data_IF_146566717121
#
_entry.id   IF_146566717121
#
_cell.length_a   1.000
_cell.length_b   1.000
_cell.length_c   1.000
_cell.angle_alpha   90.00
_cell.angle_beta   90.00
_cell.angle_gamma   90.00
#
_symmetry.space_group_name_H-M   'P 1'
#
loop_
_entity.id
_entity.type
_entity.pdbx_description
1 polymer ?
#
# COMPACT_ATOMS: atom_id res chain seq x y z
N UNK A 1 -42.43 -5.43 -9.97
CA UNK A 1 -41.03 -4.96 -10.83
C UNK A 1 -40.38 -4.99 -9.79
N UNK A 2 -39.30 -5.63 -9.12
CA UNK A 2 -38.42 -5.68 -8.60
C UNK A 2 -37.58 -4.72 -9.30
N UNK A 3 -36.74 -3.91 -9.07
CA UNK A 3 -35.58 -2.86 -9.36
C UNK A 3 -34.32 -3.63 -9.99
N UNK A 4 -33.76 -3.61 -10.38
CA UNK A 4 -32.28 -4.42 -10.68
C UNK A 4 -31.31 -4.12 -9.78
N UNK A 5 -30.90 -5.18 -9.01
CA UNK A 5 -29.54 -4.37 -8.24
C UNK A 5 -28.40 -3.95 -8.72
N UNK A 6 -28.37 -2.87 -8.72
CA UNK A 6 -26.89 -2.20 -9.19
C UNK A 6 -26.02 -3.26 -8.27
N UNK A 7 -25.18 -3.89 -9.15
CA UNK A 7 -24.21 -4.51 -8.87
C UNK A 7 -23.05 -3.53 -7.97
N UNK A 8 -23.22 -3.50 -6.53
CA UNK A 8 -22.67 -2.55 -5.90
C UNK A 8 -21.59 -2.58 -5.67
N UNK A 9 -20.52 -1.66 -5.76
CA UNK A 9 -19.12 -1.73 -5.52
C UNK A 9 -18.89 -2.75 -4.12
N UNK A 10 -18.17 -3.27 -4.16
CA UNK A 10 -17.68 -3.86 -2.39
C UNK A 10 -17.29 -2.47 -1.54
N UNK A 11 -17.96 -2.18 -0.34
CA UNK A 11 -17.29 -0.62 0.40
C UNK A 11 -15.42 -1.09 0.45
N UNK A 12 -15.01 -0.22 0.25
CA UNK A 12 -13.15 -0.71 0.73
C UNK A 12 -12.81 -0.82 2.07
N UNK A 13 -12.32 -1.19 2.02
CA UNK A 13 -11.42 -1.50 3.83
C UNK A 13 -11.11 -0.36 4.05
N UNK A 14 -10.78 -0.34 5.23
CA UNK A 14 -9.53 0.30 6.08
C UNK A 14 -8.64 -0.13 6.86
N UNK A 15 -7.67 -0.53 6.27
CA UNK A 15 -6.38 -1.01 7.25
C UNK A 15 -5.57 0.07 8.07
N UNK A 16 -4.70 -0.62 9.02
CA UNK A 16 -3.71 0.29 10.05
C UNK A 16 -2.52 -0.38 9.62
N UNK A 17 -1.96 0.38 8.94
CA UNK A 17 -0.48 0.45 8.74
C UNK A 17 0.38 0.11 9.86
N UNK A 18 1.46 -0.62 10.13
CA UNK A 18 2.20 -1.13 11.06
C UNK A 18 3.04 0.38 11.51
N UNK A 19 3.72 0.94 10.20
CA UNK A 19 4.05 2.54 10.79
C UNK A 19 3.81 3.73 11.58
N UNK A 20 2.30 3.44 11.40
CA UNK A 20 1.33 4.31 12.00
C UNK A 20 1.52 4.13 13.61
N UNK A 21 1.86 2.90 14.04
CA UNK A 21 2.03 2.37 15.44
C UNK A 21 3.40 1.16 15.61
N UNK A 22 4.60 1.81 14.81
CA UNK A 22 5.58 1.17 14.77
C UNK A 22 6.33 0.46 15.77
N UNK A 23 6.35 1.25 17.20
CA UNK A 23 6.17 0.79 18.27
C UNK A 23 5.48 -0.37 18.82
N UNK A 24 4.41 -0.98 18.50
CA UNK A 24 3.64 -2.34 18.59
C UNK A 24 4.48 -3.61 17.99
N UNK A 25 3.77 -4.48 18.92
CA UNK A 25 3.91 -5.85 18.67
C UNK A 25 2.80 -5.95 16.87
N UNK A 26 2.97 -7.13 16.21
CA UNK A 26 1.94 -7.19 15.52
C UNK A 26 0.37 -7.84 16.18
N UNK A 27 0.31 -8.67 17.09
CA UNK A 27 -0.72 -8.55 18.12
C UNK A 27 -1.21 -8.01 18.99
N UNK A 28 -0.47 -6.69 18.99
CA UNK A 28 -0.97 -5.46 20.04
C UNK A 28 -1.47 -4.44 18.49
N UNK A 29 -0.84 -4.61 17.60
CA UNK A 29 -1.35 -3.62 16.56
C UNK A 29 -2.95 -4.26 15.98
N UNK A 30 -3.06 -5.89 15.99
CA UNK A 30 -4.21 -6.28 15.71
C UNK A 30 -5.91 -5.80 16.71
N UNK A 31 -4.96 -6.04 18.09
CA UNK A 31 -5.91 -5.48 19.00
C UNK A 31 -6.20 -4.40 19.05
N UNK A 32 -5.66 -3.08 18.68
CA UNK A 32 -5.55 -1.62 18.45
C UNK A 32 -6.23 -1.45 17.70
N UNK A 33 -6.34 -1.70 16.27
CA UNK A 33 -6.82 -1.68 15.33
C UNK A 33 -8.67 -2.36 15.25
N UNK A 34 -8.87 -3.28 15.80
CA UNK A 34 -10.16 -3.66 16.41
C UNK A 34 -10.84 -2.90 16.66
N UNK A 35 -10.11 -2.45 18.32
CA UNK A 35 -10.49 -1.35 19.42
C UNK A 35 -10.94 -0.16 18.42
N UNK A 36 -10.29 0.21 17.53
CA UNK A 36 -10.19 1.59 16.82
C UNK A 36 -11.16 1.41 15.70
N UNK A 37 -11.87 0.52 15.53
CA UNK A 37 -12.88 0.03 14.59
C UNK A 37 -12.05 0.01 12.69
N UNK A 38 -11.20 -0.31 12.62
CA UNK A 38 -10.56 -1.00 11.69
C UNK A 38 -11.05 -2.24 11.04
N UNK A 39 -10.98 -2.57 9.66
CA UNK A 39 -11.49 -3.95 9.27
C UNK A 39 -10.14 -4.62 8.40
N UNK A 40 -9.03 -4.18 8.79
CA UNK A 40 -7.87 -4.77 8.23
C UNK A 40 -6.30 -4.05 9.24
N UNK A 41 -5.55 -5.20 9.10
CA UNK A 41 -4.20 -4.46 9.74
C UNK A 41 -2.88 -5.00 8.47
N UNK A 42 -2.16 -4.09 8.18
CA UNK A 42 -1.21 -4.23 7.57
C UNK A 42 0.81 -4.55 8.21
N UNK A 43 0.63 -5.52 8.80
CA UNK A 43 1.91 -5.68 9.73
C UNK A 43 3.07 -5.64 8.74
N UNK A 44 4.44 -5.24 9.49
CA UNK A 44 5.55 -5.42 8.72
C UNK A 44 5.97 -6.71 9.64
N UNK A 45 6.34 -7.39 8.75
CA UNK A 45 7.13 -8.86 8.78
C UNK A 45 8.77 -8.59 8.37
N UNK A 46 8.32 -7.68 7.31
CA UNK A 46 10.33 -7.65 7.07
C UNK A 46 10.67 -6.24 7.82
N UNK A 47 11.74 -6.76 8.23
CA UNK A 47 12.71 -5.79 8.87
C UNK A 47 13.84 -5.02 8.28
N UNK A 48 13.67 -3.42 8.70
CA UNK A 48 14.02 -2.44 7.73
C UNK A 48 15.37 -2.24 8.12
N UNK A 49 15.78 -2.33 9.94
CA UNK A 49 16.92 -2.67 10.18
C UNK A 49 17.40 -0.78 10.50
N UNK A 50 15.87 -0.03 10.88
CA UNK A 50 16.04 1.45 10.83
C UNK A 50 16.24 2.05 12.31
N UNK A 51 16.48 3.09 12.34
CA UNK A 51 16.46 4.14 13.53
C UNK A 51 14.77 3.59 13.96
N UNK A 52 14.60 3.68 15.46
CA UNK A 52 13.45 3.57 15.90
C UNK A 52 12.64 1.96 15.70
N UNK A 53 12.60 1.22 14.66
CA UNK A 53 12.29 0.07 14.62
C UNK A 53 12.19 -1.00 15.84
N UNK A 54 11.28 -2.09 15.83
CA UNK A 54 11.36 -3.01 16.16
C UNK A 54 12.40 -4.12 16.90
N UNK A 55 12.64 -4.43 18.24
CA UNK A 55 14.54 -5.37 17.91
C UNK A 55 14.18 -6.63 17.63
N UNK A 56 13.05 -7.36 18.14
CA UNK A 56 12.54 -8.90 18.17
C UNK A 56 11.72 -8.93 16.53
N UNK A 57 12.16 -10.26 16.36
CA UNK A 57 11.97 -11.00 14.98
C UNK A 57 10.29 -10.56 15.03
N UNK A 58 9.42 -9.85 14.05
CA UNK A 58 7.86 -9.99 13.65
C UNK A 58 7.60 -11.11 13.42
N UNK A 59 8.52 -11.82 12.58
CA UNK A 59 8.27 -13.31 12.57
C UNK A 59 8.92 -14.62 13.45
N UNK A 60 8.81 -14.19 14.48
CA UNK A 60 9.24 -15.38 15.60
C UNK A 60 7.79 -16.52 15.83
N UNK A 61 8.36 -17.52 16.09
CA UNK A 61 6.62 -18.34 16.37
C UNK A 61 6.08 -18.07 17.46
N UNK A 62 6.87 -16.99 18.31
CA UNK A 62 5.33 -17.13 19.42
C UNK A 62 4.85 -16.24 18.89
N UNK A 63 5.66 -14.58 18.15
CA UNK A 63 4.70 -13.08 17.71
C UNK A 63 3.72 -13.95 16.30
N UNK A 64 4.15 -14.56 15.77
CA UNK A 64 2.99 -15.19 14.84
C UNK A 64 1.84 -16.13 15.17
N UNK A 65 2.04 -16.75 16.31
CA UNK A 65 1.24 -17.59 17.17
C UNK A 65 -0.21 -16.26 18.14
N UNK A 66 0.70 -15.39 18.47
CA UNK A 66 -0.06 -14.55 19.34
C UNK A 66 -0.86 -13.32 18.06
N UNK A 67 -0.21 -13.52 17.03
CA UNK A 67 -0.84 -12.75 15.54
C UNK A 67 -2.24 -13.42 15.03
N UNK A 68 -1.85 -14.70 14.91
CA UNK A 68 -2.96 -15.91 14.47
C UNK A 68 -3.94 -15.78 15.26
N UNK A 69 -3.66 -15.87 16.47
CA UNK A 69 -4.73 -15.39 17.90
C UNK A 69 -5.73 -14.16 18.04
N UNK A 70 -4.47 -13.02 17.73
CA UNK A 70 -5.92 -11.99 18.06
C UNK A 70 -6.30 -11.56 16.56
N UNK A 71 -5.74 -12.30 15.16
CA UNK A 71 -7.10 -12.30 14.69
C UNK A 71 -7.85 -13.07 14.61
N UNK A 72 -7.96 -14.26 14.92
CA UNK A 72 -9.19 -15.20 15.50
C UNK A 72 -9.91 -14.60 16.36
N UNK A 73 -9.63 -13.57 17.36
CA UNK A 73 -10.72 -13.24 18.47
C UNK A 73 -10.93 -12.03 18.04
N UNK A 74 -10.31 -11.15 16.86
CA UNK A 74 -11.14 -10.10 16.27
C UNK A 74 -11.77 -10.31 15.21
N UNK A 75 -11.55 -11.15 14.41
CA UNK A 75 -12.19 -11.04 13.18
C UNK A 75 -11.51 -10.04 12.29
N UNK A 76 -10.64 -9.41 12.17
CA UNK A 76 -9.83 -8.39 11.17
C UNK A 76 -9.47 -9.11 10.77
N UNK A 77 -8.96 -8.33 9.14
CA UNK A 77 -8.32 -9.65 8.34
C UNK A 77 -6.63 -8.79 8.18
N UNK A 78 -6.10 -9.25 7.36
CA UNK A 78 -4.65 -8.82 7.00
C UNK A 78 -4.80 -8.40 5.36
N UNK A 79 -4.12 -7.09 5.36
CA UNK A 79 -4.60 -6.35 3.89
C UNK A 79 -3.36 -6.86 3.23
N UNK A 80 -2.28 -6.50 3.40
CA UNK A 80 -0.93 -6.48 3.06
C UNK A 80 0.41 -6.90 4.09
N UNK A 81 1.72 -7.08 3.26
CA UNK A 81 3.10 -7.14 4.63
C UNK A 81 4.14 -6.01 3.89
N UNK A 82 4.25 -5.30 4.92
CA UNK A 82 5.05 -4.08 4.95
C UNK A 82 6.84 -4.58 5.33
N UNK A 83 7.98 -4.40 4.95
CA UNK A 83 8.04 -3.71 3.31
C UNK A 83 9.40 -4.16 2.77
N UNK A 84 9.76 -4.90 1.69
CA UNK A 84 10.59 -5.49 1.40
C UNK A 84 11.38 -4.13 0.64
N UNK A 85 12.34 -4.13 0.29
CA UNK A 85 13.72 -3.41 -0.17
C UNK A 85 14.34 -3.51 -1.30
N UNK A 86 14.23 -3.08 -2.24
CA UNK A 86 15.61 -3.27 -3.56
C UNK A 86 16.70 -2.70 -3.23
N UNK A 87 17.55 -2.95 -2.33
CA UNK A 87 19.31 -2.87 -2.40
C UNK A 87 20.19 -3.52 -3.37
N UNK A 88 21.26 -3.00 -3.29
CA UNK A 88 22.50 -3.61 -4.22
C UNK A 88 22.88 -4.90 -3.84
N UNK A 89 22.36 -5.09 -2.60
CA UNK A 89 23.09 -6.45 -1.56
C UNK A 89 22.08 -7.30 -1.29
N UNK A 90 20.30 -6.88 -1.73
CA UNK A 90 19.04 -7.72 -1.78
C UNK A 90 19.73 -9.33 -2.26
N UNK A 91 18.82 -9.73 -1.30
CA UNK A 91 18.34 -11.41 -1.80
C UNK A 91 17.05 -11.51 -2.12
N UNK A 92 16.45 -11.58 -3.15
CA UNK A 92 14.71 -11.58 -3.14
C UNK A 92 14.43 -12.87 -2.38
N UNK A 93 15.02 -13.61 -2.13
CA UNK A 93 14.95 -15.09 -1.50
C UNK A 93 14.76 -15.13 0.59
N UNK A 94 15.26 -13.96 0.57
CA UNK A 94 15.56 -13.47 1.85
C UNK A 94 13.90 -13.38 2.25
N UNK A 95 13.16 -12.73 1.83
CA UNK A 95 11.50 -12.40 1.84
C UNK A 95 10.49 -13.52 2.29
N UNK A 96 10.95 -14.84 1.61
CA UNK A 96 10.10 -15.99 1.34
C UNK A 96 9.38 -16.21 2.59
N UNK A 97 10.18 -16.18 4.02
CA UNK A 97 9.83 -16.69 5.32
C UNK A 97 8.57 -15.35 5.83
N UNK A 98 8.99 -14.01 5.01
CA UNK A 98 7.81 -13.15 5.14
C UNK A 98 6.66 -13.18 4.56
N UNK A 99 6.48 -14.12 3.28
CA UNK A 99 5.87 -13.96 1.90
C UNK A 99 4.79 -15.25 2.50
N UNK A 100 5.61 -16.34 2.99
CA UNK A 100 4.58 -17.57 3.74
C UNK A 100 3.89 -17.33 4.99
N UNK A 101 4.12 -16.68 5.74
CA UNK A 101 3.82 -15.83 6.97
C UNK A 101 2.55 -14.98 6.55
N UNK A 102 2.83 -13.89 5.62
CA UNK A 102 1.86 -13.32 5.19
C UNK A 102 0.81 -13.74 4.74
N UNK A 103 0.92 -14.75 3.42
CA UNK A 103 -0.20 -16.17 2.95
C UNK A 103 -0.74 -16.50 3.99
N UNK A 104 -0.12 -17.51 4.94
CA UNK A 104 -1.09 -18.17 6.24
C UNK A 104 -1.82 -17.00 6.47
N UNK A 105 -1.23 -15.94 6.95
CA UNK A 105 -2.24 -15.19 7.67
C UNK A 105 -3.45 -14.24 6.63
N UNK A 106 -3.35 -14.88 5.40
CA UNK A 106 -4.59 -14.48 5.01
C UNK A 106 -4.36 -12.79 3.77
N UNK A 107 -3.11 -12.10 3.93
CA UNK A 107 -2.60 -11.54 3.39
C UNK A 107 -2.35 -11.60 1.87
N UNK A 108 -2.96 -10.24 1.14
CA UNK A 108 -3.35 -10.23 -0.19
C UNK A 108 -2.14 -9.38 -0.98
N UNK A 109 -1.46 -8.73 -0.21
CA UNK A 109 -0.12 -7.66 -1.19
C UNK A 109 0.68 -7.72 -0.60
N UNK A 110 2.08 -6.96 -1.13
CA UNK A 110 2.92 -7.10 -0.32
C UNK A 110 3.75 -5.79 -0.74
N UNK A 111 4.21 -4.71 -0.01
CA UNK A 111 4.83 -3.56 -0.59
C UNK A 111 6.25 -3.83 -0.72
N UNK A 112 6.84 -3.33 -1.93
CA UNK A 112 8.44 -3.13 -2.45
C UNK A 112 8.57 -1.45 -2.97
N UNK A 113 9.76 -1.15 -2.37
CA UNK A 113 10.48 -0.14 -2.80
C UNK A 113 11.99 0.11 -3.20
N UNK A 114 12.42 0.71 -4.02
CA UNK A 114 13.49 0.39 -4.61
C UNK A 114 14.38 1.63 -3.58
N UNK A 115 15.90 1.63 -3.23
CA UNK A 115 16.57 2.13 -2.59
C UNK A 115 18.32 1.96 -3.07
N UNK A 116 18.71 1.49 -4.50
CA UNK A 116 19.76 1.47 -4.85
C UNK A 116 20.71 3.10 -4.85
N UNK A 117 21.63 3.21 -5.07
CA UNK A 117 22.36 4.69 -4.85
C UNK A 117 22.69 5.35 -6.24
N UNK A 118 22.67 4.43 -7.59
CA UNK A 118 22.66 4.42 -8.68
C UNK A 118 21.63 5.04 -9.22
N UNK A 119 21.46 5.39 -10.74
CA UNK A 119 20.71 5.99 -11.48
C UNK A 119 20.57 4.72 -13.19
N UNK A 120 21.53 4.19 -13.02
CA UNK A 120 21.68 3.44 -14.72
C UNK A 120 21.71 1.96 -13.98
N UNK A 121 20.88 1.40 -13.56
CA UNK A 121 20.18 0.03 -12.74
C UNK A 121 18.79 -0.19 -13.11
N UNK A 122 18.21 0.03 -14.03
CA UNK A 122 16.71 -0.12 -14.81
C UNK A 122 16.58 -1.31 -14.58
N UNK A 123 17.46 -2.28 -15.18
CA UNK A 123 17.41 -3.59 -15.77
C UNK A 123 17.80 -4.84 -14.46
N UNK A 124 18.56 -4.16 -13.44
CA UNK A 124 18.46 -4.35 -12.14
C UNK A 124 17.47 -4.63 -11.27
N UNK A 125 16.85 -3.28 -11.44
CA UNK A 125 15.52 -3.31 -10.82
C UNK A 125 14.13 -3.86 -11.25
N UNK A 126 13.88 -4.58 -12.78
CA UNK A 126 13.52 -5.30 -13.18
C UNK A 126 13.89 -6.61 -12.55
N UNK A 127 14.78 -6.95 -12.72
CA UNK A 127 15.35 -8.42 -12.34
C UNK A 127 14.69 -8.62 -10.72
N UNK A 128 15.32 -7.77 -10.33
CA UNK A 128 14.81 -8.34 -8.85
C UNK A 128 13.63 -8.02 -8.48
N UNK A 129 12.66 -7.26 -8.81
CA UNK A 129 11.37 -6.59 -8.79
C UNK A 129 10.53 -7.98 -9.35
N UNK A 130 11.03 -8.84 -10.42
CA UNK A 130 10.24 -9.56 -10.98
C UNK A 130 10.93 -10.89 -10.23
N UNK A 131 11.91 -11.68 -9.86
CA UNK A 131 12.00 -12.47 -8.91
C UNK A 131 11.12 -12.38 -7.80
N UNK A 132 10.73 -11.00 -7.38
CA UNK A 132 10.02 -10.77 -5.89
C UNK A 132 8.61 -11.36 -6.32
N UNK A 133 8.08 -11.05 -6.95
CA UNK A 133 6.76 -11.02 -7.84
C UNK A 133 6.66 -13.18 -7.57
N UNK A 134 7.66 -13.34 -8.53
CA UNK A 134 7.54 -14.76 -8.97
C UNK A 134 7.54 -15.65 -7.46
N UNK A 135 8.77 -15.28 -6.21
CA UNK A 135 8.45 -15.85 -5.19
C UNK A 135 7.12 -15.53 -4.10
N UNK A 136 6.45 -14.15 -4.65
CA UNK A 136 5.48 -14.12 -3.78
C UNK A 136 3.77 -14.46 -4.42
N UNK A 137 3.91 -15.51 -6.01
CA UNK A 137 2.89 -15.44 -6.62
C UNK A 137 1.94 -17.02 -5.99
N UNK A 138 3.40 -18.38 -5.58
CA UNK A 138 2.45 -19.24 -4.97
C UNK A 138 1.77 -18.64 -3.49
N UNK A 139 1.82 -17.72 -2.71
CA UNK A 139 1.63 -17.84 -1.43
C UNK A 139 0.71 -16.19 -1.70
N UNK A 140 -0.02 -16.41 -3.00
CA UNK A 140 -1.20 -15.60 -3.33
C UNK A 140 -1.24 -13.99 -2.62
N UNK A 141 -0.17 -13.53 -3.25
CA UNK A 141 0.39 -11.98 -2.95
C UNK A 141 0.75 -11.18 -4.27
N UNK A 142 -0.04 -10.40 -4.49
CA UNK A 142 0.60 -9.19 -5.34
C UNK A 142 1.92 -8.28 -4.99
N UNK A 143 2.61 -7.75 -5.56
CA UNK A 143 4.14 -7.09 -4.89
C UNK A 143 3.43 -5.59 -5.78
N UNK A 144 3.53 -4.33 -4.60
CA UNK A 144 3.29 -3.09 -5.12
C UNK A 144 4.16 -2.56 -5.10
N UNK A 145 4.85 -2.06 -6.31
CA UNK A 145 5.90 -0.88 -5.80
C UNK A 145 5.66 0.08 -5.40
N UNK A 146 6.34 1.15 -4.17
CA UNK A 146 6.33 1.88 -4.10
C UNK A 146 7.23 2.94 -4.56
N UNK A 147 7.09 4.21 -4.63
CA UNK A 147 7.86 5.33 -5.36
C UNK A 147 7.92 6.21 -3.95
N UNK A 148 8.97 6.38 -3.20
CA UNK A 148 8.97 7.12 -2.10
C UNK A 148 10.41 8.35 -2.38
N UNK A 149 9.23 9.44 -2.63
CA UNK A 149 10.36 10.66 -3.36
C UNK A 149 11.67 10.96 -2.87
N UNK A 150 12.10 10.16 -1.74
CA UNK A 150 13.69 10.41 -1.60
C UNK A 150 14.55 8.90 -1.79
N UNK A 151 13.75 8.10 -2.58
CA UNK A 151 13.77 6.68 -2.85
C UNK A 151 14.95 6.52 -4.11
N UNK A 152 15.00 5.49 -4.91
CA UNK A 152 15.50 5.61 -6.46
C UNK A 152 14.57 5.92 -7.47
N UNK A 153 13.39 5.48 -6.81
CA UNK A 153 12.47 5.63 -7.88
C UNK A 153 11.15 6.76 -7.04
N UNK A 154 11.26 8.23 -7.69
CA UNK A 154 10.79 9.15 -7.63
C UNK A 154 9.33 10.05 -8.09
N UNK A 155 9.13 9.02 -9.23
CA UNK A 155 8.31 9.14 -9.91
C UNK A 155 7.75 8.37 -10.00
N UNK A 156 5.92 8.44 -10.56
CA UNK A 156 4.83 7.18 -10.86
C UNK A 156 5.34 6.67 -12.08
N UNK A 157 5.72 7.54 -13.48
CA UNK A 157 6.81 7.07 -14.22
C UNK A 157 7.84 6.10 -14.57
N UNK A 158 8.55 6.20 -13.72
CA UNK A 158 9.87 5.36 -13.30
C UNK A 158 9.26 4.03 -12.13
N UNK A 159 8.01 4.18 -11.38
CA UNK A 159 7.47 3.05 -10.88
C UNK A 159 6.75 2.38 -11.86
N UNK A 160 6.23 2.87 -12.82
CA UNK A 160 5.42 2.23 -14.21
C UNK A 160 5.99 1.59 -15.20
N UNK A 161 7.44 2.68 -15.01
CA UNK A 161 8.16 1.48 -16.20
C UNK A 161 8.93 0.40 -16.01
N UNK A 162 9.12 -0.09 -14.52
CA UNK A 162 9.66 -1.17 -13.90
C UNK A 162 8.63 -2.07 -13.43
N UNK A 163 7.32 -1.65 -13.73
CA UNK A 163 5.97 -2.88 -13.33
C UNK A 163 5.93 -3.57 -14.78
N UNK A 164 5.93 -2.49 -15.82
CA UNK A 164 5.42 -2.89 -16.68
C UNK A 164 6.73 -3.70 -17.40
N UNK A 165 7.70 -3.75 -17.80
CA UNK A 165 9.03 -3.95 -18.28
C UNK A 165 8.77 -5.40 -17.27
N UNK A 166 8.60 -6.00 -16.05
CA UNK A 166 8.71 -6.84 -15.39
C UNK A 166 7.72 -7.83 -15.79
N UNK A 167 6.22 -7.54 -16.66
CA UNK A 167 5.63 -8.48 -17.53
C UNK A 167 5.35 -9.43 -16.04
N UNK A 168 4.91 -9.26 -14.94
CA UNK A 168 4.56 -9.93 -14.27
C UNK A 168 3.03 -9.91 -13.88
N UNK A 169 2.18 -10.93 -13.79
CA UNK A 169 1.02 -11.01 -13.62
C UNK A 169 0.18 -10.50 -11.69
N UNK A 170 1.02 -10.29 -11.03
CA UNK A 170 0.80 -10.18 -9.95
C UNK A 170 1.40 -9.04 -9.61
N UNK A 171 1.82 -8.09 -10.35
CA UNK A 171 2.82 -7.07 -10.23
C UNK A 171 1.81 -5.61 -10.47
N UNK A 172 2.09 -4.68 -9.50
CA UNK A 172 1.37 -3.27 -8.81
C UNK A 172 2.39 -2.05 -8.34
N UNK A 173 1.56 -1.10 -8.29
CA UNK A 173 2.18 0.21 -8.00
C UNK A 173 1.49 0.53 -6.48
N UNK A 174 1.94 0.48 -5.67
CA UNK A 174 1.35 1.59 -4.29
C UNK A 174 1.77 2.77 -4.62
N UNK A 175 0.74 3.71 -4.47
CA UNK A 175 0.86 4.65 -4.24
C UNK A 175 0.44 5.63 -2.66
N UNK A 176 1.68 6.11 -2.35
CA UNK A 176 0.89 6.62 -1.18
C UNK A 176 0.45 8.74 -1.31
N UNK A 177 -0.51 8.99 -0.38
CA UNK A 177 -0.92 9.94 -0.93
C UNK A 177 0.18 11.44 -0.29
N UNK A 178 1.01 11.17 0.45
CA UNK A 178 2.05 11.87 1.04
C UNK A 178 2.88 11.57 0.12
N UNK A 179 3.70 10.66 -1.04
CA UNK A 179 4.88 10.97 -1.97
C UNK A 179 3.95 11.52 -2.96
N UNK A 180 2.50 11.57 -3.62
CA UNK A 180 2.28 12.12 -4.45
C UNK A 180 2.19 13.74 -4.33
N UNK A 181 2.06 14.06 -3.22
CA UNK A 181 2.02 15.59 -2.81
C UNK A 181 4.12 15.67 -3.10
N UNK A 182 4.55 15.63 -2.21
CA UNK A 182 5.98 15.42 -2.18
C UNK A 182 7.05 15.56 -3.41
N UNK A 183 6.28 14.46 -4.28
CA UNK A 183 7.21 14.73 -5.74
C UNK A 183 6.47 15.10 -6.62
N UNK A 184 5.44 16.20 -6.33
CA UNK A 184 4.15 16.87 -7.48
C UNK A 184 4.03 16.53 -8.61
N UNK A 185 3.45 14.82 -8.32
CA UNK A 185 2.68 14.49 -9.27
C UNK A 185 1.28 14.89 -9.85
N UNK A 186 1.36 15.09 -10.91
CA UNK A 186 -0.09 15.56 -11.50
C UNK A 186 -1.31 14.38 -11.41
N UNK A 187 -1.90 14.98 -10.96
CA UNK A 187 -3.04 13.75 -10.29
C UNK A 187 -3.37 13.10 -11.33
N UNK A 188 -3.77 13.80 -12.77
CA UNK A 188 -3.96 13.41 -14.16
C UNK A 188 -2.98 12.53 -14.78
N UNK A 189 -1.60 12.14 -14.12
CA UNK A 189 -0.89 10.60 -14.55
C UNK A 189 -1.74 9.73 -13.86
N UNK A 190 -2.39 9.43 -12.90
CA UNK A 190 -3.12 8.34 -12.67
C UNK A 190 -3.80 8.07 -13.44
N UNK A 191 -4.48 8.50 -14.51
CA UNK A 191 -5.66 7.95 -15.49
C UNK A 191 -4.57 7.33 -16.53
N UNK A 192 -3.09 7.89 -16.68
CA UNK A 192 -2.39 6.47 -17.88
C UNK A 192 -1.83 5.48 -16.90
N UNK A 193 -1.80 5.16 -16.04
CA UNK A 193 -1.85 4.21 -15.00
C UNK A 193 -2.98 2.86 -15.46
N UNK A 194 -3.19 1.95 -15.87
CA UNK A 194 -3.66 0.83 -16.22
C UNK A 194 -4.43 0.14 -14.34
N UNK A 195 -5.82 0.39 -14.26
CA UNK A 195 -6.13 0.31 -13.55
C UNK A 195 -6.33 -1.03 -12.74
N UNK A 196 -6.16 -2.35 -13.01
CA UNK A 196 -5.56 -3.39 -12.73
C UNK A 196 -4.46 -3.14 -11.79
N UNK A 197 -3.20 -2.20 -11.83
CA UNK A 197 -1.87 -2.03 -11.56
C UNK A 197 -2.26 -1.09 -10.08
N UNK A 198 -3.62 -1.10 -9.80
CA UNK A 198 -3.67 -0.40 -8.69
C UNK A 198 -4.51 -1.56 -7.46
N UNK A 199 -3.68 -1.80 -6.84
CA UNK A 199 -4.18 -2.62 -5.91
C UNK A 199 -4.99 -2.15 -4.49
N UNK A 200 -4.30 -0.81 -4.05
CA UNK A 200 -4.68 -0.34 -2.81
C UNK A 200 -3.80 0.96 -2.63
N UNK A 201 -4.37 2.54 -1.71
CA UNK A 201 -3.59 3.10 -1.77
C UNK A 201 -3.54 3.64 0.27
N UNK A 202 -2.46 4.11 0.04
CA UNK A 202 -1.56 4.67 1.38
C UNK A 202 -1.95 5.95 1.69
N UNK A 203 -2.52 6.00 2.79
CA UNK A 203 -3.41 7.38 3.04
C UNK A 203 -2.61 8.02 4.55
N UNK A 204 -2.45 9.48 4.05
CA UNK A 204 -1.83 10.21 5.24
C UNK A 204 -1.90 11.69 5.02
N UNK A 205 -2.20 12.70 5.51
CA UNK A 205 -2.26 13.96 4.97
C UNK A 205 -0.60 14.37 5.62
N UNK A 206 -0.49 16.14 4.81
CA UNK A 206 0.79 16.88 5.21
C UNK A 206 0.62 18.34 5.35
N UNK A 207 1.29 19.10 5.83
CA UNK A 207 1.11 20.55 5.93
C UNK A 207 1.29 20.68 4.49
N UNK A 208 1.00 22.33 3.88
CA UNK A 208 0.95 22.30 2.77
C UNK A 208 2.77 23.40 2.52
N UNK A 209 3.31 22.47 1.66
CA UNK A 209 4.74 22.43 1.64
C UNK A 209 5.63 21.46 1.44
N UNK A 210 6.65 21.61 0.85
CA UNK A 210 7.37 20.42 0.43
C UNK A 210 8.52 20.61 0.88
N UNK A 211 9.04 19.89 2.18
CA UNK A 211 10.78 20.10 2.54
C UNK A 211 11.56 20.22 1.08
N UNK A 212 12.56 21.53 1.41
CA UNK A 212 13.17 21.61 0.18
C UNK A 212 15.00 20.21 0.31
N UNK A 213 14.55 19.72 1.71
CA UNK A 213 16.21 18.42 1.72
C UNK A 213 15.44 17.68 2.27
N UNK A 214 16.38 16.31 1.79
CA UNK A 214 16.00 15.20 1.91
C UNK A 214 15.75 14.30 3.25
N UNK A 215 16.57 15.31 4.49
CA UNK A 215 16.08 14.77 5.65
C UNK A 215 14.77 15.46 6.24
N UNK A 216 14.39 16.79 5.75
CA UNK A 216 12.98 17.07 6.15
C UNK A 216 12.27 16.12 5.47
N UNK A 217 12.05 15.53 3.86
CA UNK A 217 11.30 14.79 3.86
C UNK A 217 11.17 13.88 4.45
N UNK A 218 12.38 13.04 4.81
CA UNK A 218 12.52 11.45 5.73
C UNK A 218 11.46 12.27 7.58
N UNK A 219 11.88 13.29 7.91
CA UNK A 219 11.45 13.08 9.23
C UNK A 219 10.06 13.52 8.85
N UNK A 220 9.33 14.39 7.98
CA UNK A 220 7.76 14.38 7.62
C UNK A 220 7.48 13.02 7.27
N UNK A 221 7.78 12.10 6.82
CA UNK A 221 7.19 11.46 6.23
C UNK A 221 7.29 9.89 7.50
N UNK A 222 8.27 10.11 8.25
CA UNK A 222 8.62 9.14 9.40
C UNK A 222 7.73 9.53 10.85
N UNK A 223 7.10 10.99 10.97
CA UNK A 223 7.44 11.28 12.20
C UNK A 223 6.30 12.46 12.23
N UNK A 224 5.57 12.84 11.25
CA UNK A 224 4.95 14.37 11.65
C UNK A 224 4.02 14.46 9.99
N UNK A 225 3.39 13.12 9.96
CA UNK A 225 2.07 12.93 9.19
C UNK A 225 0.95 13.75 9.87
N UNK A 226 -0.14 14.40 8.87
CA UNK A 226 -1.53 14.59 9.32
C UNK A 226 -2.69 13.48 9.24
N UNK A 227 -3.78 13.90 9.67
CA UNK A 227 -4.81 13.35 9.56
C UNK A 227 -5.28 13.53 8.51
N UNK A 228 -5.93 12.77 7.27
CA UNK A 228 -6.90 13.64 6.60
C UNK A 228 -7.81 14.26 6.92
N UNK A 229 -7.70 15.73 6.23
CA UNK A 229 -8.46 16.68 6.09
C UNK A 229 -7.86 18.12 7.11
N UNK A 230 -6.49 17.60 7.85
CA UNK A 230 -6.05 18.93 8.63
C UNK A 230 -4.71 19.32 7.71
N UNK A 231 -4.70 18.70 6.28
CA UNK A 231 -3.58 19.16 5.82
C UNK A 231 -3.90 19.93 4.60
N UNK A 232 -3.26 19.42 3.14
CA UNK A 232 -3.11 20.09 1.81
C UNK A 232 -3.23 18.97 0.68
N UNK A 233 -3.70 17.74 0.65
CA UNK A 233 -3.96 16.57 -0.15
C UNK A 233 -5.32 16.97 -0.35
N UNK A 234 -4.92 16.75 -1.79
CA UNK A 234 -6.42 16.62 -2.46
C UNK A 234 -7.01 15.55 -2.52
N UNK A 235 -7.55 14.63 -1.48
CA UNK A 235 -8.48 13.20 -1.61
C UNK A 235 -9.50 13.03 -2.54
N UNK A 236 -9.81 14.28 -2.98
CA UNK A 236 -11.26 13.65 -3.99
C UNK A 236 -10.78 13.97 -5.12
N UNK A 237 -9.69 14.87 -5.70
CA UNK A 237 -9.05 14.80 -6.59
C UNK A 237 -8.25 13.26 -6.91
N UNK A 238 -7.60 12.72 -5.90
CA UNK A 238 -6.99 11.32 -6.43
C UNK A 238 -8.33 10.71 -6.05
N UNK A 239 -8.93 10.50 -5.29
CA UNK A 239 -10.15 8.85 -5.23
C UNK A 239 -10.89 9.21 -6.41
N UNK A 240 -11.13 10.37 -7.00
CA UNK A 240 -11.89 10.02 -8.27
C UNK A 240 -11.32 9.44 -9.47
N UNK A 241 -9.70 9.96 -9.16
CA UNK A 241 -9.30 9.37 -10.92
C UNK A 241 -8.51 7.49 -10.25
N UNK A 242 -8.42 8.15 -8.95
CA UNK A 242 -8.45 6.47 -8.87
C UNK A 242 -9.26 5.06 -9.07
N UNK A 243 -9.07 3.60 -9.29
CA UNK A 243 -10.28 2.56 -9.54
C UNK A 243 -10.82 2.52 -7.65
N UNK A 244 -11.74 1.86 -7.64
CA UNK A 244 -12.49 1.22 -6.33
C UNK A 244 -11.18 0.68 -6.03
N UNK A 245 -10.32 0.81 -4.76
CA UNK A 245 -9.15 0.15 -3.98
C UNK A 245 -9.57 0.29 -2.22
N UNK A 246 -8.92 -0.82 -1.57
CA UNK A 246 -8.80 -0.96 -0.14
C UNK A 246 -7.78 0.59 0.28
N UNK A 247 -8.20 1.18 1.36
CA UNK A 247 -7.16 2.20 1.92
C UNK A 247 -6.32 2.00 3.27
N UNK A 248 -4.95 1.56 2.85
CA UNK A 248 -4.00 1.39 4.31
C UNK A 248 -3.74 2.89 4.68
N UNK A 249 -4.18 3.26 6.25
CA UNK A 249 -3.58 4.37 6.89
C UNK A 249 -2.41 4.20 7.44
N UNK A 250 -1.16 4.87 6.80
CA UNK A 250 -0.02 4.69 6.74
C UNK A 250 0.43 6.17 8.01
N UNK A 251 0.59 7.10 8.55
CA UNK A 251 -0.14 8.03 9.32
C UNK A 251 1.00 8.15 10.50
N UNK A 252 2.57 7.82 10.33
CA UNK A 252 2.87 7.99 11.94
C UNK A 252 3.28 9.39 12.17
N UNK A 253 2.93 10.04 13.38
CA UNK A 253 3.32 11.00 13.98
C UNK A 253 3.53 11.18 15.32
N UNK A 254 4.71 10.91 16.38
CA UNK A 254 5.36 11.03 16.92
C UNK A 254 4.91 11.56 18.57
N UNK A 255 4.54 13.17 17.97
CA UNK A 255 3.96 14.08 18.71
C UNK A 255 2.39 13.75 19.66
N UNK A 256 1.78 13.21 18.39
CA UNK A 256 0.57 12.57 18.33
C UNK A 256 0.25 11.32 19.18
N UNK A 257 1.40 10.16 19.16
CA UNK A 257 1.47 9.29 19.63
C UNK A 257 1.62 9.45 21.41
N UNK A 258 2.39 10.34 21.58
CA UNK A 258 3.40 10.54 22.94
C UNK A 258 2.54 10.86 23.98
N UNK A 259 0.81 11.94 23.24
CA UNK A 259 0.39 13.22 23.44
C UNK A 259 -1.37 11.81 23.98
N UNK A 260 -1.22 10.84 23.09
CA UNK A 260 -2.62 10.22 22.73
C UNK A 260 -2.85 8.73 23.13
N UNK A 261 -1.85 8.29 23.05
CA UNK A 261 -0.97 6.99 22.98
C UNK A 261 -1.55 6.31 21.64
N UNK A 262 -1.51 4.94 21.55
CA UNK A 262 -1.51 4.03 20.24
C UNK A 262 -2.87 4.15 19.95
N UNK A 263 -3.71 3.95 20.91
CA UNK A 263 -5.19 3.66 20.40
C UNK A 263 -6.17 4.77 20.12
N UNK A 264 -5.84 5.68 20.93
CA UNK A 264 -6.58 7.45 20.32
C UNK A 264 -5.99 7.70 19.00
N UNK A 265 -4.66 7.81 18.72
CA UNK A 265 -4.27 8.22 17.56
C UNK A 265 -4.76 7.50 16.69
N UNK A 266 -4.83 6.01 16.51
CA UNK A 266 -5.07 5.31 15.67
C UNK A 266 -6.86 5.07 15.10
N UNK A 267 -7.64 5.69 16.17
CA UNK A 267 -9.00 5.75 15.83
C UNK A 267 -9.37 7.39 15.51
N UNK A 268 -8.46 8.16 15.89
CA UNK A 268 -8.84 9.54 15.10
C UNK A 268 -7.56 9.44 14.07
N UNK A 269 -6.97 8.62 13.44
CA UNK A 269 -6.73 8.22 11.97
C UNK A 269 -7.82 7.74 11.01
N UNK A 270 -8.57 7.08 11.67
CA UNK A 270 -9.45 5.98 10.50
C UNK A 270 -10.90 7.10 10.45
N UNK A 271 -11.34 7.91 11.87
CA UNK A 271 -12.26 8.69 12.05
C UNK A 271 -11.97 10.28 10.97
N UNK A 272 -11.16 10.53 10.96
CA UNK A 272 -10.91 11.53 10.05
C UNK A 272 -10.67 11.21 8.50
N UNK A 273 -10.04 10.49 8.23
CA UNK A 273 -10.02 9.52 7.11
C UNK A 273 -11.11 9.19 6.35
N UNK A 274 -12.82 8.63 7.41
CA UNK A 274 -13.72 7.98 6.87
C UNK A 274 -14.80 9.58 6.67
N UNK A 275 -14.39 10.84 7.47
CA UNK A 275 -14.97 11.99 7.37
C UNK A 275 -14.55 12.77 6.18
N UNK A 276 -13.68 12.96 6.00
CA UNK A 276 -12.73 13.45 4.67
C UNK A 276 -12.97 12.26 3.21
N UNK A 277 -13.23 11.65 3.08
CA UNK A 277 -13.13 10.77 2.22
C UNK A 277 -15.15 11.09 1.34
N UNK A 278 -15.44 11.24 2.56
CA UNK A 278 -17.42 11.28 2.60
C UNK A 278 -17.77 10.54 1.15
N UNK A 279 -18.14 11.21 0.71
CA UNK A 279 -18.77 10.60 -0.90
C UNK A 279 -17.77 10.31 -2.21
N UNK A 280 -16.80 10.85 -1.85
CA UNK A 280 -15.86 10.85 -3.19
C UNK A 280 -15.76 9.19 -3.54
N UNK A 281 -16.04 9.07 -4.78
CA UNK A 281 -15.94 7.42 -5.34
C UNK A 281 -15.17 7.73 -6.80
N UNK A 282 -14.61 6.81 -7.10
CA UNK A 282 -13.56 6.51 -8.58
C UNK A 282 -14.74 7.46 -9.59
N UNK A 283 -14.45 8.40 -10.67
CA UNK A 283 -15.22 8.06 -11.53
C UNK A 283 -14.33 7.79 -12.92
N UNK A 284 -13.24 6.96 -12.90
CA UNK A 284 -12.70 6.40 -13.82
C UNK A 284 -13.46 5.71 -14.34
N UNK A 285 -13.84 5.36 -15.99
CA UNK A 285 -14.21 4.68 -17.00
C UNK A 285 -13.60 3.27 -16.80
N UNK A 286 -14.37 2.19 -16.21
CA UNK A 286 -14.24 0.67 -16.26
C UNK A 286 -14.66 0.35 -18.07
N UNK A 287 -13.58 -0.21 -18.96
CA UNK A 287 -13.87 -0.95 -19.35
C UNK A 287 -14.49 -2.02 -19.61
N UNK A 288 -16.12 -1.42 -20.50
CA UNK A 288 -17.16 -2.55 -20.44
C UNK A 288 -16.70 -3.95 -20.79
N UNK A 289 -16.60 -4.96 -19.82
CA UNK A 289 -16.17 -6.02 -20.53
C UNK A 289 -16.79 -6.87 -21.67
N UNK A 290 -17.73 -6.21 -21.91
CA UNK A 290 -18.71 -6.51 -23.16
C UNK A 290 -17.61 -6.78 -24.24
N UNK A 291 -17.03 -5.10 -24.19
CA UNK A 291 -16.32 -4.30 -25.58
C UNK A 291 -14.64 -6.13 -25.74
N UNK A 292 -14.06 -6.17 -24.41
CA UNK A 292 -12.97 -7.10 -24.68
C UNK A 292 -13.67 -8.91 -25.69
N UNK A 293 -14.94 -8.99 -24.98
CA UNK A 293 -15.64 -10.02 -25.62
C UNK A 293 -15.98 -10.11 -27.83
N UNK A 294 -16.08 -8.71 -28.05
CA UNK A 294 -16.62 -8.53 -29.18
C UNK A 294 -14.76 -8.58 -29.75
N UNK A 295 -13.65 -8.54 -29.62
CA UNK A 295 -12.78 -8.61 -30.46
C UNK A 295 -11.50 -9.66 -30.44
N UNK A 296 -12.05 -10.36 -29.68
CA UNK A 296 -11.71 -11.91 -29.87
C UNK A 296 -12.39 -12.85 -30.48
N UNK A 297 -14.22 -12.53 -30.66
CA UNK A 297 -15.03 -13.60 -31.45
C UNK A 297 -14.83 -12.97 -33.22
N UNK A 298 -14.10 -11.43 -33.54
CA UNK A 298 -13.82 -11.34 -34.74
C UNK A 298 -13.07 -11.47 -35.23
N UNK A 299 -11.64 -11.92 -34.50
CA UNK A 299 -10.47 -12.61 -35.21
C UNK A 299 -10.73 -14.27 -35.33
N UNK A 300 -11.96 -14.58 -35.13
CA UNK A 300 -11.90 -15.92 -35.24
C UNK A 300 -12.62 -16.25 -36.49
N UNK A 301 -13.41 -15.33 -36.87
CA UNK A 301 -14.21 -15.61 -38.47
C UNK A 301 -13.94 -15.37 -39.87
N UNK A 302 -12.44 -15.15 -39.66
CA UNK A 302 -11.86 -14.97 -40.86
C UNK A 302 -11.05 -16.01 -41.50
N UNK A 303 -10.71 -17.27 -41.37
CA UNK A 303 -10.12 -17.75 -41.69
C UNK A 303 -10.98 -19.41 -42.19
N UNK A 304 -11.99 -18.86 -43.15
CA UNK A 304 -12.39 -19.96 -44.00
C UNK A 304 -12.50 -19.20 -45.81
#
# INVERSE_FOLDING_TARGET
MAKPEEAGTRPSLYSLAHLTLIGCTPPELVYIAARAGYDAVSPRFIPMHVPGEFTQSPIDKAHVQATKTALSTTGLKVLDVELARITEDVDPRSFEPSLEIGGELGAKRMIMSAWTNTRDDRDFLIDVYSETCELAAPYGLTVDLEFPSFSRLRTLDEALDIVRASDQPNGGILVDTLYLHLSRVDLGELLHVPSDLFHFLHISDCLPGIADTREGMIQLARDARLYPGEGWIDFTGIIERMPPVDYSIELPNQSRVAELGYEEHARRCLSHAKRTFGEARSQRRVPDAAILKHQEDHHGQRAH
#
